data_IF_896055703324
#
_entry.id   IF_896055703324
#
_cell.length_a   1.000
_cell.length_b   1.000
_cell.length_c   1.000
_cell.angle_alpha   90.00
_cell.angle_beta   90.00
_cell.angle_gamma   90.00
#
_symmetry.space_group_name_H-M   'P 1'
#
loop_
_entity.id
_entity.type
_entity.pdbx_description
1 polymer ?
#
# COMPACT_ATOMS: atom_id res chain seq x y z
N UNK A 1 -12.45 -4.57 14.60
CA UNK A 1 -13.09 -5.40 13.27
C UNK A 1 -12.38 -4.74 12.12
N UNK A 2 -12.80 -3.73 11.28
CA UNK A 2 -12.33 -2.79 10.16
C UNK A 2 -10.39 -2.74 10.42
N UNK A 3 -9.68 -2.34 11.27
CA UNK A 3 -8.92 -1.75 11.44
C UNK A 3 -7.61 -3.21 11.54
N UNK A 4 -8.08 -4.34 12.10
CA UNK A 4 -7.50 -5.30 11.96
C UNK A 4 -7.20 -6.16 11.29
N UNK A 5 -8.44 -6.12 10.29
CA UNK A 5 -8.31 -6.69 8.79
C UNK A 5 -7.21 -5.87 8.26
N UNK A 6 -7.25 -4.53 8.66
CA UNK A 6 -6.42 -3.60 7.20
C UNK A 6 -5.34 -3.99 7.59
N UNK A 7 -4.40 -3.85 8.89
CA UNK A 7 -3.45 -4.19 9.73
C UNK A 7 -2.74 -6.18 9.56
N UNK A 8 -3.42 -6.79 9.29
CA UNK A 8 -3.04 -8.15 8.82
C UNK A 8 -2.60 -8.04 7.26
N UNK A 9 -4.08 -7.09 5.99
CA UNK A 9 -3.62 -7.38 5.21
C UNK A 9 -1.92 -6.28 4.73
N UNK A 10 -1.66 -5.35 5.22
CA UNK A 10 -0.48 -5.01 5.80
C UNK A 10 0.27 -5.67 5.95
N UNK A 11 0.79 -5.99 6.64
CA UNK A 11 1.82 -7.29 7.26
C UNK A 11 1.73 -7.44 6.35
N UNK A 12 1.09 -8.79 5.73
CA UNK A 12 0.91 -9.31 4.16
C UNK A 12 2.06 -9.29 2.91
N UNK A 13 0.89 -8.07 2.76
CA UNK A 13 1.15 -7.80 1.37
C UNK A 13 1.85 -6.16 1.07
N UNK A 14 2.02 -5.28 2.01
CA UNK A 14 2.24 -3.98 1.97
C UNK A 14 3.41 -4.28 1.33
N UNK A 15 4.58 -4.79 1.46
CA UNK A 15 6.02 -4.86 0.80
C UNK A 15 5.89 -5.27 -0.58
N UNK A 16 4.88 -5.96 -1.06
CA UNK A 16 5.09 -6.66 -1.99
C UNK A 16 3.93 -5.73 -2.93
N UNK A 17 3.21 -4.68 -2.38
CA UNK A 17 2.65 -3.72 -3.47
C UNK A 17 3.67 -2.89 -3.56
N UNK A 18 4.24 -1.93 -2.54
CA UNK A 18 4.80 -1.38 -2.76
C UNK A 18 5.98 -1.63 -3.81
N UNK A 19 6.52 -3.16 -3.64
CA UNK A 19 7.53 -3.03 -5.03
C UNK A 19 7.20 -3.49 -6.54
N UNK A 20 6.07 -3.92 -6.46
CA UNK A 20 4.95 -3.95 -7.71
C UNK A 20 4.90 -2.48 -8.15
N UNK A 21 4.08 -1.39 -7.34
CA UNK A 21 4.00 -0.22 -7.89
C UNK A 21 5.42 0.35 -8.52
N UNK A 22 6.18 0.16 -7.88
CA UNK A 22 7.52 0.73 -8.59
C UNK A 22 8.08 0.16 -9.51
N UNK A 23 8.11 -1.14 -9.84
CA UNK A 23 8.22 -2.04 -11.30
C UNK A 23 7.47 -1.38 -11.89
N UNK A 24 5.92 -1.37 -11.72
CA UNK A 24 5.32 -0.73 -13.19
C UNK A 24 5.51 0.66 -13.19
N UNK A 25 6.42 1.43 -12.81
CA UNK A 25 6.83 2.89 -12.89
C UNK A 25 5.62 4.02 -12.56
N UNK A 26 4.58 3.27 -11.69
CA UNK A 26 3.48 4.31 -11.16
C UNK A 26 3.88 4.96 -9.92
N UNK A 27 4.95 4.77 -9.55
CA UNK A 27 5.79 5.31 -8.13
C UNK A 27 7.29 5.39 -7.95
N UNK A 28 8.23 6.23 -7.33
CA UNK A 28 9.44 5.94 -7.47
C UNK A 28 9.58 5.10 -6.15
N UNK A 29 10.36 5.05 -5.77
CA UNK A 29 11.32 4.31 -4.45
C UNK A 29 11.41 5.29 -3.50
N UNK A 30 11.22 6.28 -3.56
CA UNK A 30 11.17 7.56 -2.77
C UNK A 30 9.72 7.62 -2.06
N UNK A 31 8.51 8.00 -3.38
CA UNK A 31 7.49 7.84 -2.73
C UNK A 31 6.97 6.56 -2.07
N UNK A 32 7.48 5.24 -2.62
CA UNK A 32 7.16 4.10 -1.83
C UNK A 32 8.02 4.00 -0.31
N UNK A 33 9.08 4.52 -0.30
CA UNK A 33 9.20 4.45 0.90
C UNK A 33 8.79 5.75 2.29
N UNK A 34 8.28 6.64 1.58
CA UNK A 34 7.50 7.59 2.06
C UNK A 34 6.20 7.07 2.44
N UNK A 35 5.27 6.71 1.79
CA UNK A 35 3.95 5.77 2.05
C UNK A 35 4.23 4.71 2.90
N UNK A 36 5.47 3.43 2.76
CA UNK A 36 5.61 2.98 4.18
C UNK A 36 6.54 3.67 5.31
N UNK A 37 6.76 4.88 5.64
CA UNK A 37 7.21 5.54 7.03
C UNK A 37 5.77 5.72 7.38
N UNK A 38 4.48 6.64 6.34
CA UNK A 38 3.74 6.79 7.30
C UNK A 38 2.47 5.86 7.41
N UNK A 39 2.54 4.69 7.15
CA UNK A 39 2.12 3.70 7.37
C UNK A 39 2.12 3.34 8.63
N UNK A 40 3.84 3.07 8.98
CA UNK A 40 4.05 3.04 10.28
C UNK A 40 4.41 4.15 11.10
N UNK A 41 3.72 5.18 10.89
CA UNK A 41 3.69 6.36 11.80
C UNK A 41 2.23 6.42 12.43
N UNK A 42 1.63 5.76 11.43
CA UNK A 42 0.01 5.76 12.11
C UNK A 42 -0.02 4.84 12.84
N UNK A 43 0.75 3.55 12.44
CA UNK A 43 0.80 2.16 13.49
C UNK A 43 1.38 2.76 14.71
N UNK A 44 2.32 3.21 14.83
CA UNK A 44 2.65 3.98 16.36
C UNK A 44 2.06 5.09 17.34
N UNK A 45 1.43 5.47 16.24
CA UNK A 45 0.70 6.95 16.68
C UNK A 45 -0.87 6.72 17.39
N UNK A 46 -1.43 5.25 17.22
CA UNK A 46 -3.05 4.81 17.32
C UNK A 46 -3.98 5.32 16.47
N UNK A 47 -3.28 5.56 15.42
CA UNK A 47 -4.24 6.13 14.65
C UNK A 47 -4.54 4.77 13.56
N UNK A 48 -6.24 5.21 12.89
CA UNK A 48 -6.44 4.37 12.37
C UNK A 48 -5.90 3.60 11.04
N UNK A 49 -5.42 2.56 11.24
CA UNK A 49 -4.62 1.75 10.28
C UNK A 49 -5.17 2.05 9.06
N UNK A 50 -3.98 2.51 7.76
CA UNK A 50 -4.39 2.65 6.78
C UNK A 50 -3.74 1.61 5.58
N UNK A 51 -3.71 1.67 4.76
CA UNK A 51 -3.01 0.49 3.69
C UNK A 51 -2.20 1.67 2.72
N UNK A 52 -1.05 0.88 2.60
CA UNK A 52 -0.50 1.69 1.86
C UNK A 52 -0.57 2.42 0.44
N UNK A 53 -1.71 1.27 0.00
CA UNK A 53 -2.41 2.11 -1.51
C UNK A 53 -3.36 3.15 -1.59
N UNK A 54 -4.12 3.20 0.03
CA UNK A 54 -4.59 4.33 0.61
C UNK A 54 -3.97 5.74 0.74
N UNK A 55 -2.72 5.02 1.26
CA UNK A 55 -1.54 6.51 1.41
C UNK A 55 -1.44 7.18 0.12
N UNK A 56 -1.14 5.87 -0.94
CA UNK A 56 -0.56 6.74 -2.18
C UNK A 56 -1.35 7.25 -3.00
N UNK A 57 -3.25 6.63 -3.15
CA UNK A 57 -3.92 7.34 -3.69
C UNK A 57 -4.54 8.96 -3.02
N UNK A 58 -4.40 8.98 -1.79
CA UNK A 58 -4.65 10.69 -0.63
C UNK A 58 -3.33 11.63 -1.49
N UNK A 59 -2.17 10.79 -1.52
CA UNK A 59 -1.47 12.05 -1.99
C UNK A 59 -1.00 11.77 -3.56
N UNK A 60 -1.81 11.44 -4.15
CA UNK A 60 -2.26 11.57 -5.34
C UNK A 60 -1.14 10.92 -6.58
N UNK A 61 -0.26 9.95 -6.01
CA UNK A 61 0.79 9.33 -6.30
C UNK A 61 0.32 8.22 -7.23
N UNK A 62 -0.54 7.79 -6.45
CA UNK A 62 -1.46 6.15 -7.62
C UNK A 62 -2.96 6.96 -7.97
N UNK A 63 -3.55 6.79 -9.14
CA UNK A 63 -4.82 6.86 -9.38
C UNK A 63 -5.94 5.18 -9.05
N UNK A 64 -6.79 5.29 -8.85
CA UNK A 64 -7.53 3.29 -8.26
C UNK A 64 -7.62 3.06 -9.35
N UNK A 65 -7.31 3.02 -10.63
CA UNK A 65 -6.81 2.40 -11.50
C UNK A 65 -5.21 1.85 -11.78
N UNK A 66 -4.89 2.58 -11.19
CA UNK A 66 -2.84 1.60 -11.00
C UNK A 66 -3.16 0.82 -9.86
N UNK A 67 -3.74 1.10 -8.65
CA UNK A 67 -4.07 0.28 -7.34
C UNK A 67 -4.48 -0.97 -7.53
N UNK A 68 -5.68 -0.99 -8.48
CA UNK A 68 -6.61 -2.02 -9.13
C UNK A 68 -5.73 -2.77 -9.74
N UNK A 69 -4.59 -2.15 -10.85
CA UNK A 69 -3.51 -3.14 -11.91
C UNK A 69 -2.59 -3.37 -10.53
N UNK A 70 -2.26 -2.88 -9.48
CA UNK A 70 -1.28 -4.00 -8.46
C UNK A 70 -2.02 -4.77 -7.61
N UNK A 71 -3.08 -4.35 -7.15
CA UNK A 71 -3.93 -5.53 -6.19
C UNK A 71 -4.19 -6.90 -7.33
N UNK A 72 -4.73 -6.63 -8.64
CA UNK A 72 -4.89 -7.89 -9.71
C UNK A 72 -3.49 -8.50 -9.36
N UNK A 73 -1.86 -8.04 -9.88
CA UNK A 73 -0.62 -8.64 -9.71
C UNK A 73 -0.39 -9.63 -8.59
N UNK A 74 -0.63 -8.90 -7.37
CA UNK A 74 -0.69 -9.12 -6.26
C UNK A 74 -1.07 -10.85 -5.51
N UNK A 75 -2.61 -10.31 -6.40
CA UNK A 75 -3.47 -12.09 -6.03
C UNK A 75 -3.34 -12.55 -7.26
N UNK A 76 -3.00 -12.14 -8.62
CA UNK A 76 -2.85 -13.62 -9.46
C UNK A 76 -1.96 -14.58 -9.50
N UNK A 77 -0.91 -14.47 -7.98
CA UNK A 77 -0.11 -15.41 -7.83
C UNK A 77 -1.06 -16.19 -5.97
N UNK A 78 -1.97 -15.98 -6.30
CA UNK A 78 -2.63 -16.88 -5.10
C UNK A 78 -3.53 -17.90 -5.68
N UNK A 79 -3.04 -18.75 -6.97
CA UNK A 79 -4.29 -19.69 -7.26
C UNK A 79 -3.25 -20.69 -7.59
#
# INVERSE_FOLDING_TARGET
MANEIDKELSERYCPRFATLAVEKGFITAEQAKKALEEQMDDDLSNKPHRLIGRILLEKSWMTPRQIDMVLNELFKKAK
#
